data_IF_409194186748
#
_entry.id   IF_409194186748
#
_cell.length_a   1.000
_cell.length_b   1.000
_cell.length_c   1.000
_cell.angle_alpha   90.00
_cell.angle_beta   90.00
_cell.angle_gamma   90.00
#
_symmetry.space_group_name_H-M   'P 1'
#
loop_
_entity.id
_entity.type
_entity.pdbx_description
1 polymer ?
#
# COMPACT_ATOMS: atom_id res chain seq x y z
N UNK A 1 16.81 12.39 3.92
CA UNK A 1 17.07 10.11 4.47
C UNK A 1 15.92 10.01 4.04
N UNK A 2 14.74 10.41 4.10
CA UNK A 2 13.63 9.36 3.59
C UNK A 2 13.90 8.59 2.87
N UNK A 3 14.51 8.73 1.44
CA UNK A 3 14.42 7.98 0.64
C UNK A 3 15.25 6.58 0.20
N UNK A 4 15.86 6.45 1.28
CA UNK A 4 16.91 5.30 1.32
C UNK A 4 16.32 4.18 2.16
N UNK A 5 15.01 4.70 3.13
CA UNK A 5 13.80 3.27 4.14
C UNK A 5 12.68 3.41 2.52
N UNK A 6 12.47 4.12 2.49
CA UNK A 6 11.30 4.30 1.31
C UNK A 6 12.05 2.95 0.35
N UNK A 7 13.19 2.98 -0.12
CA UNK A 7 13.85 2.06 -1.39
C UNK A 7 13.82 1.29 -0.32
N UNK A 8 14.20 0.77 0.80
CA UNK A 8 14.03 -0.70 1.65
C UNK A 8 12.81 -1.51 1.94
N UNK A 9 11.79 -0.40 1.85
CA UNK A 9 10.24 -1.03 2.00
C UNK A 9 9.65 -1.52 0.65
N UNK A 10 9.96 -1.01 -0.78
CA UNK A 10 9.83 -1.27 -1.88
C UNK A 10 10.55 -2.57 -2.08
N UNK A 11 11.86 -2.23 -2.02
CA UNK A 11 12.66 -4.02 -2.14
C UNK A 11 12.48 -5.22 -1.20
N UNK A 12 12.12 -4.96 0.26
CA UNK A 12 11.28 -5.82 0.68
C UNK A 12 9.67 -6.73 0.37
N UNK A 13 8.90 -5.24 -0.18
CA UNK A 13 8.07 -5.62 -0.27
C UNK A 13 8.15 -6.50 -2.07
N UNK A 14 8.90 -6.25 -2.61
CA UNK A 14 9.33 -6.69 -4.20
C UNK A 14 9.90 -8.15 -3.60
N UNK A 15 10.49 -8.57 -2.73
CA UNK A 15 10.52 -9.71 -2.44
C UNK A 15 9.79 -10.78 -2.06
N UNK A 16 8.84 -10.43 -1.41
CA UNK A 16 7.37 -11.21 -1.17
C UNK A 16 6.72 -11.44 -2.63
N UNK A 17 6.72 -10.22 -3.24
CA UNK A 17 5.84 -10.43 -4.60
C UNK A 17 6.69 -10.88 -5.93
N UNK A 18 7.64 -11.84 -5.43
CA UNK A 18 8.79 -12.33 -6.61
C UNK A 18 9.46 -11.64 -7.17
N UNK A 19 10.11 -10.72 -6.50
CA UNK A 19 11.34 -9.39 -7.11
C UNK A 19 10.17 -8.45 -8.24
N UNK A 20 8.92 -7.97 -8.44
CA UNK A 20 8.06 -7.43 -8.67
C UNK A 20 8.28 -6.18 -7.86
N UNK A 21 8.84 -5.45 -8.61
CA UNK A 21 9.22 -3.59 -8.15
C UNK A 21 7.94 -3.11 -8.81
N UNK A 22 7.49 -3.19 -9.48
CA UNK A 22 5.85 -2.47 -9.67
C UNK A 22 5.00 -2.75 -9.05
N UNK A 23 4.69 -3.87 -8.82
CA UNK A 23 3.42 -4.18 -7.93
C UNK A 23 4.09 -3.57 -6.74
N UNK A 24 4.75 -4.21 -6.18
CA UNK A 24 5.55 -3.15 -4.54
C UNK A 24 5.34 -1.50 -5.00
N UNK A 25 5.38 -1.19 -5.68
CA UNK A 25 5.01 0.55 -5.74
C UNK A 25 3.73 0.61 -5.60
N UNK A 26 3.02 -0.07 -6.80
CA UNK A 26 1.29 0.09 -6.54
C UNK A 26 0.96 -0.55 -5.21
N UNK A 27 1.44 -1.08 -4.88
CA UNK A 27 0.87 -2.01 -3.07
C UNK A 27 1.37 -0.47 -2.50
N UNK A 28 2.48 0.03 -2.39
CA UNK A 28 2.91 1.06 -1.28
C UNK A 28 1.90 1.94 -1.37
N UNK A 29 1.84 2.90 -2.67
CA UNK A 29 0.88 3.82 -3.38
C UNK A 29 -0.46 3.73 -2.51
N UNK A 30 -0.98 2.23 -2.88
CA UNK A 30 -2.42 1.91 -2.10
C UNK A 30 -3.00 2.21 -0.58
N UNK A 31 -1.60 1.69 0.04
CA UNK A 31 -1.58 1.83 1.55
C UNK A 31 -1.53 3.25 1.83
N UNK A 32 -0.49 4.00 1.35
CA UNK A 32 -0.56 5.43 1.26
C UNK A 32 -1.66 6.18 1.34
N UNK A 33 -2.62 6.09 0.38
CA UNK A 33 -3.99 6.31 -0.27
C UNK A 33 -4.98 6.30 0.99
N UNK A 34 -4.76 5.10 1.36
CA UNK A 34 -5.61 4.60 2.50
C UNK A 34 -5.53 4.63 3.70
N UNK A 35 -3.76 4.98 4.06
CA UNK A 35 -3.52 5.69 5.28
C UNK A 35 -4.19 7.25 5.46
N UNK A 36 -3.71 7.99 4.67
CA UNK A 36 -3.99 9.41 4.26
C UNK A 36 -5.78 9.50 5.23
N UNK A 37 -6.34 8.61 4.16
CA UNK A 37 -7.84 9.22 3.90
C UNK A 37 -8.98 8.38 5.07
N UNK A 38 -7.81 7.39 5.52
CA UNK A 38 -9.23 6.91 6.96
C UNK A 38 -7.70 7.40 7.69
N UNK A 39 -7.44 8.93 8.25
CA UNK A 39 -6.72 8.87 9.31
C UNK A 39 -5.89 8.19 10.28
N UNK A 40 -4.98 8.04 9.78
CA UNK A 40 -3.97 6.89 10.70
C UNK A 40 -4.93 5.38 11.19
N UNK A 41 -5.86 4.71 10.32
CA UNK A 41 -6.57 3.45 10.76
C UNK A 41 -5.58 1.97 10.04
N UNK A 42 -4.98 1.60 10.87
CA UNK A 42 -3.99 0.19 10.41
C UNK A 42 -5.06 -1.06 9.66
N UNK A 43 -6.47 -0.43 10.16
CA UNK A 43 -7.28 -1.65 9.52
C UNK A 43 -7.71 -1.59 8.23
N UNK A 44 -7.35 -2.50 7.41
CA UNK A 44 -7.31 -2.85 5.78
C UNK A 44 -8.54 -3.52 5.69
N UNK A 45 -9.56 -4.03 6.66
CA UNK A 45 -10.74 -4.78 6.38
C UNK A 45 -11.86 -3.74 5.64
N UNK A 46 -11.66 -2.81 5.21
CA UNK A 46 -12.30 -2.10 4.15
C UNK A 46 -12.10 -2.02 2.59
N UNK A 47 -10.51 -2.49 2.55
CA UNK A 47 -10.07 -2.85 1.37
C UNK A 47 -10.86 -3.98 0.68
N UNK A 48 -11.65 -4.08 -0.35
CA UNK A 48 -12.04 -4.79 -1.22
C UNK A 48 -10.76 -5.22 -1.76
N UNK A 49 -11.50 -7.19 -1.74
CA UNK A 49 -10.42 -8.03 -3.19
C UNK A 49 -10.25 -7.69 -4.26
N UNK A 50 -11.03 -6.25 -4.70
CA UNK A 50 -10.90 -5.54 -6.11
C UNK A 50 -10.00 -4.69 -6.19
N UNK A 51 -9.51 -4.18 -5.55
CA UNK A 51 -8.73 -2.77 -4.75
C UNK A 51 -7.32 -4.00 -4.46
N UNK A 52 -7.47 -5.04 -3.61
CA UNK A 52 -6.08 -5.20 -3.56
C UNK A 52 -5.30 -6.07 -4.63
N UNK A 53 -6.44 -6.47 -5.42
CA UNK A 53 -6.02 -7.61 -6.72
C UNK A 53 -5.34 -5.93 -7.91
N UNK A 54 -6.03 -5.00 -8.01
CA UNK A 54 -5.48 -3.89 -8.96
C UNK A 54 -3.99 -3.28 -8.27
N UNK A 55 -4.13 -3.20 -7.07
CA UNK A 55 -2.32 -2.75 -6.70
C UNK A 55 -1.56 -3.47 -6.62
N UNK A 56 -1.80 -5.00 -6.38
CA UNK A 56 -0.89 -6.08 -6.69
C UNK A 56 -0.87 -6.40 -8.12
N UNK A 57 -1.47 -5.77 -9.17
CA UNK A 57 -1.46 -6.36 -10.85
C UNK A 57 -2.03 -7.70 -10.42
N UNK A 58 -2.53 -8.47 -10.21
CA UNK A 58 -3.18 -10.03 -10.39
C UNK A 58 -4.36 -10.38 -10.34
N UNK A 59 -5.20 -11.42 -10.78
CA UNK A 59 -6.15 -11.75 -10.71
C UNK A 59 -6.88 -12.05 -9.04
N UNK A 60 -8.20 -11.03 -9.15
CA UNK A 60 -8.61 -11.64 -7.90
C UNK A 60 -8.60 -12.54 -6.74
N UNK A 61 -8.71 -13.84 -7.76
CA UNK A 61 -8.41 -15.16 -7.20
C UNK A 61 -7.46 -15.80 -6.30
N UNK A 62 -6.22 -14.66 -6.60
CA UNK A 62 -4.85 -14.95 -6.52
C UNK A 62 -4.46 -14.46 -4.83
N UNK A 63 -5.69 -13.28 -5.18
CA UNK A 63 -4.98 -11.86 -3.69
C UNK A 63 -5.25 -12.94 -2.49
N UNK A 64 -5.93 -13.44 -2.36
CA UNK A 64 -6.04 -14.97 -0.75
C UNK A 64 -4.45 -15.20 -0.58
N UNK A 65 -4.03 -15.87 -1.37
CA UNK A 65 -2.59 -16.35 -1.10
C UNK A 65 -1.67 -15.50 -1.05
N UNK A 66 -1.54 -14.44 -1.74
CA UNK A 66 -0.79 -13.18 -1.70
C UNK A 66 -0.97 -12.77 -0.38
N UNK A 67 -1.64 -11.79 0.10
CA UNK A 67 -2.10 -11.81 1.23
C UNK A 67 -2.06 -12.71 2.60
N UNK A 68 -1.85 -13.95 2.39
CA UNK A 68 -1.47 -15.10 3.14
C UNK A 68 0.03 -14.97 3.17
N UNK A 69 1.15 -14.91 2.34
CA UNK A 69 2.45 -14.59 2.04
C UNK A 69 2.89 -13.20 3.30
N UNK A 70 1.81 -11.72 2.54
CA UNK A 70 2.28 -11.17 3.73
C UNK A 70 1.87 -11.32 5.30
N UNK A 71 0.96 -12.12 5.45
CA UNK A 71 0.90 -12.21 6.72
C UNK A 71 1.89 -12.86 7.07
N UNK A 72 1.84 -14.10 6.77
CA UNK A 72 3.38 -14.95 7.27
C UNK A 72 4.37 -14.78 7.15
N UNK A 73 4.69 -13.14 6.12
CA UNK A 73 6.08 -12.61 6.64
C UNK A 73 5.93 -11.63 7.70
N UNK A 74 4.96 -11.03 8.74
CA UNK A 74 4.38 -10.39 9.08
C UNK A 74 4.17 -9.06 8.77
N UNK A 75 4.45 -8.65 7.47
CA UNK A 75 4.32 -7.46 7.24
C UNK A 75 2.68 -6.90 7.68
N UNK A 76 1.65 -7.62 7.53
CA UNK A 76 0.31 -7.78 8.03
C UNK A 76 -0.19 -8.66 9.06
N UNK A 77 -0.86 -8.18 9.88
CA UNK A 77 -1.78 -9.06 11.09
C UNK A 77 -3.28 -9.32 10.52
N UNK A 78 -3.68 -10.90 11.03
CA UNK A 78 -4.84 -11.28 10.89
C UNK A 78 -5.45 -11.30 11.96
N UNK A 79 -6.59 -9.88 12.47
CA UNK A 79 -7.13 -9.87 13.60
C UNK A 79 -8.74 -10.06 13.42
N UNK A 80 -9.11 -11.51 13.42
CA UNK A 80 -10.56 -11.81 12.93
C UNK A 80 -10.83 -11.94 11.72
N UNK A 81 -11.84 -11.10 11.49
CA UNK A 81 -12.16 -11.16 9.84
C UNK A 81 -11.54 -10.15 8.76
N UNK A 82 -10.72 -9.20 10.25
CA UNK A 82 -10.08 -8.14 9.38
C UNK A 82 -8.15 -7.82 9.06
N UNK A 83 -7.70 -7.33 8.55
CA UNK A 83 -6.46 -7.40 8.32
C UNK A 83 -5.99 -6.07 8.25
N UNK A 84 -4.85 -6.31 9.32
CA UNK A 84 -4.54 -4.72 10.19
C UNK A 84 -2.56 -4.80 9.20
N UNK A 85 -2.08 -3.81 9.74
CA UNK A 85 -0.77 -3.34 9.03
C UNK A 85 -0.04 -2.47 10.19
N UNK A 86 1.37 -3.76 10.50
CA UNK A 86 1.57 -3.93 11.76
C UNK A 86 2.93 -2.30 11.88
N UNK A 87 3.37 -1.94 10.21
CA UNK A 87 4.11 -1.04 10.94
C UNK A 87 3.68 0.48 10.07
N UNK A 88 2.29 0.61 10.85
CA UNK A 88 1.68 1.93 10.47
C UNK A 88 2.15 2.86 10.66
N UNK A 89 2.47 3.78 11.99
CA UNK A 89 3.22 4.44 12.25
C UNK A 89 4.50 4.83 11.09
N UNK A 90 5.08 4.01 10.62
CA UNK A 90 6.06 3.95 9.54
C UNK A 90 5.41 4.75 8.02
N UNK A 91 4.12 3.99 7.26
CA UNK A 91 3.35 4.45 6.51
C UNK A 91 2.94 6.00 6.88
N UNK A 92 2.52 6.11 8.04
CA UNK A 92 2.08 7.61 8.07
C UNK A 92 2.66 8.85 8.29
N UNK A 93 4.02 8.64 8.70
CA UNK A 93 5.33 9.34 8.54
C UNK A 93 5.80 9.33 7.18
N UNK A 94 5.93 8.16 6.80
CA UNK A 94 6.31 8.30 4.87
C UNK A 94 5.26 9.27 4.42
N UNK A 95 3.79 8.92 4.47
CA UNK A 95 2.99 10.01 4.00
C UNK A 95 2.63 11.22 3.83
N UNK A 96 2.49 11.73 5.34
CA UNK A 96 3.05 13.00 5.65
C UNK A 96 3.98 13.58 5.22
N UNK A 97 5.20 12.96 4.64
CA UNK A 97 6.28 13.30 4.81
C UNK A 97 6.34 13.64 3.00
N UNK A 98 5.60 12.94 2.12
CA UNK A 98 5.44 13.03 1.03
C UNK A 98 4.75 14.33 0.46
N UNK A 99 3.47 13.85 1.11
CA UNK A 99 2.60 15.17 1.53
C UNK A 99 2.56 16.68 1.62
N UNK A 100 4.07 16.33 2.45
CA UNK A 100 4.46 17.90 3.34
C UNK A 100 5.58 18.17 1.92
N UNK A 101 6.16 17.41 0.88
CA UNK A 101 7.08 17.37 0.10
C UNK A 101 5.97 17.85 -1.73
N UNK A 102 5.18 18.16 -1.65
CA UNK A 102 4.45 18.68 -2.54
C UNK A 102 3.71 17.56 -3.63
N UNK A 103 4.11 15.99 -3.44
CA UNK A 103 3.99 14.74 -4.54
C UNK A 103 1.73 14.94 -4.86
N UNK A 104 1.78 15.48 -3.78
CA UNK A 104 -0.22 16.05 -4.02
C UNK A 104 -0.39 17.10 -4.44
N UNK A 105 0.07 17.53 -5.50
CA UNK A 105 -0.09 18.44 -6.59
C UNK A 105 0.01 17.75 -7.74
N UNK A 106 -0.74 16.97 -8.36
CA UNK A 106 -0.81 16.60 -9.68
C UNK A 106 -1.56 14.73 -9.63
N UNK A 107 -3.12 14.96 -9.16
CA UNK A 107 -3.99 14.46 -10.24
C UNK A 107 -4.14 15.34 -11.35
N UNK A 108 -3.71 15.26 -12.64
CA UNK A 108 -4.60 15.94 -13.22
C UNK A 108 -5.99 14.83 -13.63
N UNK A 109 -7.00 16.51 -13.25
CA UNK A 109 -8.25 15.67 -13.79
C UNK A 109 -8.39 15.81 -15.12
N UNK A 110 -8.48 15.21 -15.50
CA UNK A 110 -8.63 15.07 -16.93
C UNK A 110 -9.88 16.33 -17.35
N UNK A 111 -9.26 17.63 -18.01
CA UNK A 111 -9.92 18.16 -19.30
C UNK A 111 -11.78 17.72 -19.42
N UNK A 112 -12.11 18.58 -18.59
CA UNK A 112 -13.77 18.74 -19.32
C UNK A 112 -13.95 20.18 -19.73
N UNK A 113 -13.47 20.35 -21.54
CA UNK A 113 -13.49 21.24 -22.33
C UNK A 113 -15.13 21.97 -22.50
N UNK A 114 -14.78 22.99 -21.85
CA UNK A 114 -16.21 23.85 -22.35
C UNK A 114 -15.38 25.41 -22.37
#
# INVERSE_FOLDING_TARGET
>A
MANMEEEARVALLAEILGHDLLAARSLTSMLYEYAVDYHGSSDLSAVSTAQWALAFGIPPGDVPELLGAFVASGFLDRQGEGLELRDWEQVVAEASARSAAGWLESSPDTATRS
#
